data_IF_109566522198
#
_entry.id   IF_109566522198
#
_cell.length_a   1.000
_cell.length_b   1.000
_cell.length_c   1.000
_cell.angle_alpha   90.00
_cell.angle_beta   90.00
_cell.angle_gamma   90.00
#
_symmetry.space_group_name_H-M   'P 1'
#
loop_
_entity.id
_entity.type
_entity.pdbx_description
1 polymer ?
#
# COMPACT_ATOMS: atom_id res chain seq x y z
N UNK A 1 22.36 -34.42 5.08
CA UNK A 1 21.62 -34.83 6.14
C UNK A 1 22.16 -34.72 7.29
N UNK A 2 22.02 -33.89 8.09
CA UNK A 2 22.62 -33.32 9.99
C UNK A 2 21.10 -33.07 10.26
N UNK A 3 20.88 -33.35 11.52
CA UNK A 3 19.78 -33.34 12.26
C UNK A 3 19.29 -32.23 13.46
N UNK A 4 18.38 -31.52 13.19
CA UNK A 4 17.64 -30.54 14.14
C UNK A 4 17.53 -31.03 15.74
N UNK A 5 17.96 -30.82 16.47
CA UNK A 5 18.21 -31.02 17.88
C UNK A 5 16.77 -30.68 18.58
N UNK A 6 15.93 -31.51 18.61
CA UNK A 6 14.94 -31.67 19.46
C UNK A 6 15.25 -31.37 20.84
N UNK A 7 14.30 -29.97 21.39
CA UNK A 7 14.41 -29.59 22.93
C UNK A 7 13.03 -29.71 22.98
N UNK A 8 12.44 -30.90 23.66
CA UNK A 8 11.27 -30.96 24.63
C UNK A 8 11.43 -29.94 25.87
N UNK A 9 11.07 -28.42 25.75
CA UNK A 9 10.49 -27.62 26.96
C UNK A 9 9.20 -27.30 26.75
N UNK A 10 8.67 -27.53 27.77
CA UNK A 10 7.09 -27.16 27.83
C UNK A 10 7.00 -25.69 28.41
N UNK A 11 7.45 -24.33 27.16
CA UNK A 11 6.94 -23.34 27.56
C UNK A 11 5.46 -23.29 27.31
N UNK A 12 5.02 -23.31 28.95
CA UNK A 12 4.10 -22.86 28.86
C UNK A 12 3.21 -21.37 28.21
N UNK A 13 1.70 -21.68 27.53
CA UNK A 13 1.81 -20.51 26.82
C UNK A 13 0.89 -19.69 27.86
N UNK A 14 1.95 -18.65 27.92
CA UNK A 14 1.33 -17.49 28.21
C UNK A 14 1.19 -16.76 27.13
N UNK A 15 0.05 -16.59 27.12
CA UNK A 15 -0.78 -15.23 26.63
C UNK A 15 -0.24 -14.23 25.73
N UNK A 16 0.12 -14.44 23.83
CA UNK A 16 0.47 -13.96 23.08
C UNK A 16 0.03 -12.76 23.36
N UNK A 17 1.28 -11.91 23.93
CA UNK A 17 0.85 -10.60 24.07
C UNK A 17 0.45 -9.58 22.74
N UNK A 18 -0.97 -9.19 22.49
CA UNK A 18 -1.26 -8.41 21.60
C UNK A 18 -0.42 -7.27 21.32
N UNK A 19 -0.04 -6.76 20.33
CA UNK A 19 1.21 -5.89 19.75
C UNK A 19 1.11 -4.56 20.71
N UNK A 20 2.35 -4.52 21.64
CA UNK A 20 1.95 -3.23 22.19
C UNK A 20 2.46 -2.07 21.14
N UNK A 21 2.80 -1.82 19.99
CA UNK A 21 3.84 -0.85 19.10
C UNK A 21 2.46 -0.67 17.85
N UNK A 22 1.45 -1.11 18.10
CA UNK A 22 0.01 -0.87 17.29
C UNK A 22 -1.42 -0.87 18.41
N UNK A 23 -1.03 -0.79 19.51
CA UNK A 23 -2.09 -0.54 20.37
C UNK A 23 -1.66 0.91 20.89
N UNK A 24 -1.87 1.70 20.29
CA UNK A 24 -1.83 3.40 20.96
C UNK A 24 -3.11 3.30 21.65
N UNK A 25 -2.98 2.85 22.53
CA UNK A 25 -4.16 3.19 23.41
C UNK A 25 -5.42 3.10 22.97
N UNK A 26 -5.94 2.79 21.94
CA UNK A 26 -7.48 3.26 21.42
C UNK A 26 -7.79 2.76 22.76
N UNK A 27 -9.28 3.13 23.61
CA UNK A 27 -9.51 3.72 24.26
C UNK A 27 -10.94 2.11 24.10
N UNK A 28 -10.98 2.15 22.63
CA UNK A 28 -12.24 1.66 21.48
C UNK A 28 -12.53 0.51 21.42
N UNK A 29 -13.68 0.14 21.82
CA UNK A 29 -14.39 -1.15 21.33
C UNK A 29 -14.70 -1.80 19.59
N UNK A 30 -14.55 -2.29 19.05
CA UNK A 30 -14.84 -2.89 17.82
C UNK A 30 -16.56 -2.56 18.21
N UNK A 31 -16.83 -2.11 16.83
CA UNK A 31 -18.30 -1.39 16.86
C UNK A 31 -18.62 -0.34 17.38
N UNK A 32 -17.76 0.34 17.84
CA UNK A 32 -18.02 1.88 18.34
C UNK A 32 -18.00 3.19 16.62
N UNK A 33 -19.25 3.65 17.07
CA UNK A 33 -19.55 4.34 15.34
C UNK A 33 -18.09 5.74 15.55
N UNK A 34 -17.64 5.57 14.69
CA UNK A 34 -16.46 6.95 14.28
C UNK A 34 -17.67 8.39 14.09
N UNK A 35 -17.38 9.42 14.79
CA UNK A 35 -18.55 10.79 14.51
C UNK A 35 -17.46 10.94 13.32
N UNK A 36 -16.27 11.26 13.76
CA UNK A 36 -15.55 12.39 13.46
C UNK A 36 -14.71 11.60 11.68
N UNK A 37 -15.25 12.32 10.85
CA UNK A 37 -15.07 11.49 8.70
C UNK A 37 -14.08 12.11 8.70
N UNK A 38 -12.72 13.14 9.63
CA UNK A 38 -11.66 13.19 8.81
C UNK A 38 -10.97 11.82 9.61
N UNK A 39 -11.31 10.85 10.39
CA UNK A 39 -10.48 9.22 10.71
C UNK A 39 -11.42 8.46 9.87
N UNK A 40 -11.68 8.85 8.98
CA UNK A 40 -12.73 7.37 8.14
C UNK A 40 -11.55 7.51 6.59
N UNK A 41 -11.21 6.32 6.18
CA UNK A 41 -10.75 6.16 5.23
C UNK A 41 -11.17 5.03 4.09
N UNK A 42 -11.81 5.57 3.05
CA UNK A 42 -12.33 4.18 1.91
C UNK A 42 -11.43 4.17 0.75
N UNK A 43 -10.57 2.85 1.16
CA UNK A 43 -9.46 2.71 0.54
C UNK A 43 -9.68 1.49 -0.85
N UNK A 44 -9.85 1.41 -2.05
CA UNK A 44 -9.25 0.33 -2.66
C UNK A 44 -8.09 -0.14 -3.12
N UNK A 45 -8.26 -1.59 -3.16
CA UNK A 45 -7.07 -2.58 -3.33
C UNK A 45 -6.97 -2.85 -4.73
N UNK A 46 -6.32 -2.02 -5.96
CA UNK A 46 -6.41 -2.96 -7.16
C UNK A 46 -5.16 -2.87 -7.98
N UNK A 47 -4.79 -4.05 -9.09
CA UNK A 47 -3.80 -4.34 -9.66
C UNK A 47 -4.23 -5.49 -10.33
N UNK A 48 -3.36 -5.29 -11.39
CA UNK A 48 -3.03 -6.60 -12.05
C UNK A 48 -3.14 -7.93 -11.61
N UNK A 49 -3.80 -9.10 -12.04
CA UNK A 49 -3.42 -10.39 -11.98
C UNK A 49 -2.25 -10.74 -11.13
N UNK A 50 -2.21 -11.86 -10.62
CA UNK A 50 -1.02 -12.23 -9.93
C UNK A 50 0.10 -11.46 -9.04
N UNK A 51 -0.49 -10.41 -8.72
CA UNK A 51 0.51 -8.62 -8.47
C UNK A 51 0.47 -8.95 -7.01
N UNK A 52 -0.51 -9.78 -6.42
CA UNK A 52 -0.40 -10.18 -4.57
C UNK A 52 -1.50 -8.94 -4.17
N UNK A 53 -2.44 -8.60 -4.21
CA UNK A 53 -3.57 -7.74 -4.08
C UNK A 53 -3.64 -8.68 -2.73
N UNK A 54 -4.71 -9.90 -2.85
CA UNK A 54 -5.28 -10.65 -1.19
C UNK A 54 -3.97 -10.37 -0.69
N UNK A 55 -2.49 -11.15 -1.01
CA UNK A 55 -1.63 -11.44 -0.10
C UNK A 55 -1.18 -9.65 0.86
N UNK A 56 -1.89 -8.21 0.11
CA UNK A 56 -1.73 -7.27 0.49
C UNK A 56 -2.68 -6.74 1.63
N UNK A 57 -3.58 -6.96 1.62
CA UNK A 57 -5.04 -7.30 2.08
C UNK A 57 -4.42 -8.05 3.53
N UNK A 58 -4.82 -9.37 3.53
CA UNK A 58 -4.24 -10.02 3.97
C UNK A 58 -3.14 -9.91 5.78
N UNK A 59 -2.32 -9.40 5.12
CA UNK A 59 -0.84 -8.58 5.80
C UNK A 59 -1.48 -7.05 6.64
N UNK A 60 -2.22 -6.54 5.83
CA UNK A 60 -2.95 -5.48 6.97
C UNK A 60 -4.04 -5.83 8.03
N UNK A 61 -4.69 -6.93 7.41
CA UNK A 61 -5.38 -7.70 8.05
C UNK A 61 -4.50 -8.10 9.80
N UNK A 62 -3.48 -8.71 9.28
CA UNK A 62 -2.53 -9.45 10.41
C UNK A 62 -1.74 -8.25 10.97
N UNK A 63 -1.24 -7.28 10.90
CA UNK A 63 -0.60 -6.10 11.17
C UNK A 63 -1.35 -5.29 12.00
N UNK A 64 -2.61 -5.10 11.49
CA UNK A 64 -3.60 -4.70 12.58
C UNK A 64 -4.27 -5.16 13.61
N UNK A 65 -4.08 -6.53 13.71
CA UNK A 65 -4.24 -7.59 14.50
C UNK A 65 -5.57 -8.17 14.44
N UNK A 66 -6.45 -8.15 12.99
CA UNK A 66 -7.66 -8.78 12.86
C UNK A 66 -7.85 -10.12 12.76
N UNK A 67 -6.10 -10.74 12.25
CA UNK A 67 -6.16 -12.04 12.18
C UNK A 67 -4.93 -12.38 12.89
N UNK A 68 -5.15 -13.48 13.05
CA UNK A 68 -4.14 -14.50 14.35
C UNK A 68 -2.93 -14.77 13.21
N UNK A 69 -3.01 -15.27 11.99
CA UNK A 69 -2.36 -16.05 10.85
C UNK A 69 -2.57 -15.64 9.50
N UNK A 70 -1.34 -15.34 8.98
CA UNK A 70 -1.26 -14.80 7.62
C UNK A 70 -1.40 -16.37 6.49
N UNK A 71 -2.64 -16.67 5.82
CA UNK A 71 -2.64 -17.67 5.13
C UNK A 71 -2.38 -17.00 3.43
N UNK A 72 -1.83 -17.81 2.85
CA UNK A 72 -1.37 -17.76 1.15
C UNK A 72 -2.54 -18.45 0.29
N UNK A 73 -3.01 -17.43 -0.75
CA UNK A 73 -4.08 -17.96 -1.87
C UNK A 73 -3.30 -19.24 -2.43
N UNK A 74 -2.69 -19.13 -2.50
CA UNK A 74 -2.10 -20.74 -2.90
C UNK A 74 -1.01 -21.50 -1.93
N UNK A 75 -1.72 -21.48 -0.67
CA UNK A 75 -0.65 -22.54 0.17
C UNK A 75 -1.08 -23.80 -0.06
N UNK A 76 0.54 -24.65 0.62
CA UNK A 76 0.11 -25.43 0.56
C UNK A 76 -0.97 -26.33 1.86
N UNK A 77 -1.83 -24.91 2.45
CA UNK A 77 -2.08 -25.52 3.98
C UNK A 77 -3.18 -25.78 3.30
N UNK A 78 -4.49 -25.62 2.29
CA UNK A 78 -5.55 -25.59 1.41
C UNK A 78 -6.39 -24.66 2.20
N UNK A 79 -6.11 -23.90 2.90
CA UNK A 79 -7.19 -23.37 3.84
C UNK A 79 -7.62 -21.90 2.71
N UNK A 80 -6.45 -21.44 2.23
CA UNK A 80 -6.74 -20.04 1.20
C UNK A 80 -7.05 -18.94 2.14
N UNK A 81 -6.53 -18.09 1.38
CA UNK A 81 -6.85 -16.31 2.44
C UNK A 81 -8.29 -16.11 2.70
N UNK A 82 -8.11 -15.48 3.45
CA UNK A 82 -9.82 -15.06 4.17
C UNK A 82 -10.49 -14.81 3.29
N UNK A 83 -9.95 -13.83 2.62
CA UNK A 83 -10.56 -12.52 1.89
C UNK A 83 -11.43 -13.40 0.54
N UNK A 84 -10.35 -14.23 -0.15
CA UNK A 84 -11.56 -15.49 -0.92
C UNK A 84 -12.69 -16.38 -0.24
N UNK A 85 -13.70 -16.23 -0.46
CA UNK A 85 -14.80 -16.66 0.82
C UNK A 85 -15.39 -17.58 -0.92
N UNK A 86 -14.96 -17.77 -1.79
CA UNK A 86 -15.55 -18.65 -2.71
C UNK A 86 -14.81 -19.95 -3.04
N UNK A 87 -15.59 -21.18 -2.67
CA UNK A 87 -14.43 -22.17 -3.38
C UNK A 87 -13.51 -22.24 -4.61
N UNK A 88 -14.21 -21.31 -5.09
CA UNK A 88 -13.90 -21.51 -6.61
C UNK A 88 -12.57 -20.18 -6.88
N UNK A 89 -12.43 -19.58 -6.08
CA UNK A 89 -11.39 -18.41 -5.25
C UNK A 89 -10.45 -19.14 -5.06
N UNK A 90 -10.70 -20.07 -3.96
CA UNK A 90 -9.70 -20.46 -3.17
C UNK A 90 -8.94 -21.52 -4.53
N UNK A 91 -9.49 -22.13 -4.71
CA UNK A 91 -9.08 -23.64 -6.10
C UNK A 91 -8.47 -22.39 -7.27
N UNK A 92 -8.78 -21.47 -7.91
CA UNK A 92 -7.76 -20.73 -8.49
C UNK A 92 -6.94 -20.64 -8.60
N UNK A 93 -6.88 -19.14 -6.77
CA UNK A 93 -6.21 -18.22 -6.69
C UNK A 93 -6.78 -17.03 -6.89
N UNK A 94 -7.52 -16.68 -7.55
CA UNK A 94 -8.38 -15.47 -7.55
C UNK A 94 -9.45 -14.88 -7.09
N UNK A 95 -9.08 -13.00 -7.41
CA UNK A 95 -10.48 -12.96 -6.46
C UNK A 95 -11.39 -13.05 -7.47
N UNK A 96 -12.57 -12.83 -7.42
CA UNK A 96 -13.75 -13.13 -8.31
C UNK A 96 -14.53 -11.63 -7.89
N UNK A 97 -15.49 -11.89 -6.62
CA UNK A 97 -16.00 -10.66 -6.14
C UNK A 97 -15.44 -10.08 -5.26
N UNK A 98 -15.57 -8.64 -5.33
CA UNK A 98 -14.90 -7.37 -4.39
C UNK A 98 -15.45 -7.82 -3.00
N UNK A 99 -14.75 -7.85 -1.91
CA UNK A 99 -14.89 -8.07 -0.84
C UNK A 99 -14.34 -6.66 0.16
N UNK A 100 -15.38 -6.58 1.49
CA UNK A 100 -14.98 -5.59 1.89
C UNK A 100 -14.65 -5.46 3.39
N UNK A 101 -13.41 -5.13 4.04
CA UNK A 101 -12.84 -5.42 5.22
C UNK A 101 -13.04 -4.12 5.91
N UNK A 102 -12.47 -3.67 7.24
CA UNK A 102 -12.14 -2.68 7.99
C UNK A 102 -10.81 -3.10 8.70
N UNK A 103 -9.82 -1.82 9.12
CA UNK A 103 -8.95 -1.84 9.88
C UNK A 103 -8.88 -0.92 10.33
N UNK A 104 -8.19 -0.97 11.98
CA UNK A 104 -8.21 0.08 12.87
C UNK A 104 -6.74 0.59 13.28
N UNK A 105 -5.82 2.06 12.61
CA UNK A 105 -4.48 1.92 12.70
C UNK A 105 -4.58 3.70 12.74
N UNK A 106 -3.92 3.61 14.41
CA UNK A 106 -3.50 4.62 15.10
C UNK A 106 -5.07 5.75 15.27
N UNK A 107 -6.28 5.22 15.48
CA UNK A 107 -7.28 5.72 15.68
C UNK A 107 -8.04 6.09 14.35
N UNK A 108 -7.28 5.97 13.33
CA UNK A 108 -7.93 5.84 11.86
C UNK A 108 -8.57 4.76 11.27
N UNK A 109 -9.87 4.73 11.34
CA UNK A 109 -10.57 3.38 10.52
C UNK A 109 -10.29 3.70 8.92
N UNK A 110 -9.79 2.43 8.53
CA UNK A 110 -9.45 2.06 6.83
C UNK A 110 -10.78 1.33 6.55
N UNK A 111 -11.69 1.53 5.50
CA UNK A 111 -13.00 0.27 5.02
C UNK A 111 -12.07 0.04 3.66
N UNK A 112 -11.40 -1.07 3.78
CA UNK A 112 -10.36 -1.66 2.58
C UNK A 112 -11.53 -2.82 1.55
N UNK A 113 -11.67 -2.36 -0.08
CA UNK A 113 -11.98 -3.05 -0.56
C UNK A 113 -11.24 -3.56 -1.49
N UNK A 114 -10.93 -5.20 -1.46
CA UNK A 114 -10.42 -5.91 -2.25
C UNK A 114 -10.77 -6.06 -3.81
N UNK A 115 -10.41 -5.77 -4.21
CA UNK A 115 -11.16 -5.42 -6.11
C UNK A 115 -10.45 -7.00 -6.76
N UNK A 116 -11.03 -7.20 -8.02
CA UNK A 116 -10.98 -8.33 -8.59
C UNK A 116 -10.09 -7.88 -9.47
N UNK A 117 -8.91 -8.31 -9.96
CA UNK A 117 -7.74 -8.17 -10.85
C UNK A 117 -7.51 -8.46 -12.37
N UNK A 118 -8.99 -9.07 -13.00
CA UNK A 118 -8.80 -10.59 -13.98
C UNK A 118 -10.16 -9.31 -15.10
N UNK A 119 -9.88 -9.12 -16.09
CA UNK A 119 -10.59 -8.06 -17.41
C UNK A 119 -11.87 -8.65 -17.06
N UNK A 120 -12.52 -9.83 -17.07
CA UNK A 120 -13.24 -10.43 -17.26
C UNK A 120 -14.62 -9.75 -15.86
N UNK A 121 -13.87 -9.00 -14.90
CA UNK A 121 -14.45 -8.46 -13.48
C UNK A 121 -14.81 -6.76 -13.84
N UNK A 122 -14.07 -6.74 -14.78
CA UNK A 122 -14.19 -4.75 -14.74
C UNK A 122 -15.14 -4.03 -14.53
N UNK A 123 -16.58 -4.52 -14.49
CA UNK A 123 -17.50 -3.84 -13.72
C UNK A 123 -17.68 -4.28 -12.17
N UNK A 124 -17.05 -4.91 -11.59
CA UNK A 124 -17.08 -5.05 -10.04
C UNK A 124 -16.14 -4.31 -10.13
N UNK A 125 -15.09 -4.16 -10.86
CA UNK A 125 -13.60 -3.06 -10.20
C UNK A 125 -14.45 -1.45 -10.49
N UNK A 126 -15.19 -1.48 -11.40
CA UNK A 126 -15.56 0.00 -11.60
C UNK A 126 -17.09 0.43 -10.77
N UNK A 127 -17.46 -0.61 -10.07
CA UNK A 127 -18.64 -0.31 -9.09
C UNK A 127 -18.02 -0.26 -7.71
N UNK A 128 -16.81 -0.64 -7.13
CA UNK A 128 -16.27 -0.19 -6.32
C UNK A 128 -15.23 0.69 -6.35
N UNK A 129 -14.70 1.54 -7.89
CA UNK A 129 -13.84 2.64 -7.59
C UNK A 129 -15.07 3.69 -7.49
N UNK A 130 -16.42 3.68 -7.70
CA UNK A 130 -17.35 4.79 -7.63
C UNK A 130 -17.80 5.28 -6.04
N UNK A 131 -16.90 4.46 -5.33
CA UNK A 131 -17.33 4.58 -3.92
C UNK A 131 -16.07 4.93 -3.06
N UNK A 132 -15.25 4.64 -3.74
CA UNK A 132 -13.72 4.67 -3.05
C UNK A 132 -13.27 6.17 -3.29
N UNK A 133 -12.76 6.71 -2.19
CA UNK A 133 -12.16 7.80 -1.93
C UNK A 133 -11.06 7.78 -2.12
N UNK A 134 -10.16 6.82 -2.26
CA UNK A 134 -8.29 6.23 -2.63
C UNK A 134 -8.56 5.18 -2.78
N UNK A 135 -7.16 4.85 -3.83
CA UNK A 135 -6.61 3.77 -4.28
C UNK A 135 -5.55 3.52 -4.32
N UNK A 136 -5.16 2.15 -3.66
CA UNK A 136 -3.73 1.50 -4.14
C UNK A 136 -3.67 0.48 -5.02
N UNK A 137 -2.73 1.39 -5.74
CA UNK A 137 -2.50 0.66 -7.94
C UNK A 137 -1.27 -0.48 -7.35
N UNK A 138 -1.52 -1.41 -6.97
CA UNK A 138 -0.38 -2.89 -6.75
C UNK A 138 0.09 -2.93 -7.76
N UNK A 139 1.81 -3.14 -7.81
CA UNK A 139 2.25 -3.66 -9.44
C UNK A 139 3.35 -4.39 -9.29
N UNK A 140 3.24 -5.52 -9.87
CA UNK A 140 4.45 -6.71 -10.26
C UNK A 140 6.11 -6.08 -10.39
N UNK A 141 6.61 -5.99 -9.15
CA UNK A 141 8.46 -5.63 -9.50
C UNK A 141 9.42 -5.68 -10.47
N UNK A 142 8.92 -7.64 -11.31
CA UNK A 142 9.20 -7.91 -12.29
C UNK A 142 8.28 -7.83 -13.46
N UNK A 143 6.78 -7.67 -13.54
CA UNK A 143 5.92 -7.29 -14.10
C UNK A 143 5.45 -5.59 -15.02
N UNK A 144 5.78 -4.86 -14.17
CA UNK A 144 5.80 -3.57 -14.44
C UNK A 144 4.36 -3.21 -14.66
N UNK A 145 4.39 -2.33 -15.70
CA UNK A 145 2.91 -1.51 -16.02
C UNK A 145 2.22 -2.63 -16.96
N UNK A 146 1.36 -3.79 -16.70
CA UNK A 146 0.96 -3.99 -17.36
C UNK A 146 -0.48 -4.03 -18.75
N UNK A 147 -1.33 -4.51 -19.63
CA UNK A 147 -2.01 -4.04 -20.21
C UNK A 147 -3.66 -3.76 -19.05
N UNK A 148 -4.10 -4.32 -18.63
CA UNK A 148 -4.99 -4.61 -17.65
C UNK A 148 -4.60 -3.04 -16.22
N UNK A 149 -2.99 -3.24 -15.69
CA UNK A 149 -2.81 -2.01 -15.22
C UNK A 149 -3.41 -0.64 -16.29
N UNK A 150 -3.63 -0.49 -17.51
CA UNK A 150 -3.59 0.83 -18.06
C UNK A 150 -5.18 0.31 -17.76
N UNK A 151 -6.08 -0.48 -18.30
CA UNK A 151 -7.32 -0.64 -18.05
C UNK A 151 -7.99 0.21 -16.47
N UNK A 152 -7.23 -0.22 -15.76
CA UNK A 152 -7.70 -0.10 -14.19
C UNK A 152 -7.60 1.36 -13.99
N UNK A 153 -6.15 2.05 -14.65
CA UNK A 153 -5.57 3.03 -14.33
C UNK A 153 -6.70 4.28 -15.11
N UNK A 154 -7.39 4.22 -16.48
CA UNK A 154 -8.19 4.72 -16.98
C UNK A 154 -9.75 4.56 -16.05
N UNK A 155 -9.85 3.60 -15.65
CA UNK A 155 -11.12 3.66 -14.80
C UNK A 155 -10.82 4.53 -13.47
N UNK A 156 -10.15 4.30 -13.16
CA UNK A 156 -9.46 5.38 -11.74
C UNK A 156 -9.55 6.67 -12.44
N UNK A 157 -8.74 7.08 -13.40
CA UNK A 157 -9.19 8.28 -14.03
C UNK A 157 -10.32 8.88 -14.42
N UNK A 158 -11.60 8.05 -14.98
CA UNK A 158 -12.75 8.68 -15.14
C UNK A 158 -13.75 9.17 -13.91
N UNK A 159 -13.19 8.38 -12.74
CA UNK A 159 -14.02 8.74 -11.61
C UNK A 159 -12.82 9.32 -10.63
N UNK A 160 -11.80 10.22 -11.21
CA UNK A 160 -11.04 10.89 -10.51
C UNK A 160 -10.70 10.37 -9.20
N UNK A 161 -10.35 9.30 -9.02
CA UNK A 161 -9.84 8.43 -7.58
C UNK A 161 -8.36 8.47 -7.44
N UNK A 162 -8.01 9.69 -6.19
CA UNK A 162 -6.75 9.87 -6.30
C UNK A 162 -5.99 8.46 -5.65
N UNK A 163 -4.64 7.52 -6.32
CA UNK A 163 -3.77 6.35 -6.17
C UNK A 163 -2.75 6.78 -5.55
N UNK A 164 -2.26 5.85 -4.66
CA UNK A 164 -1.01 5.78 -4.41
C UNK A 164 -0.51 4.16 -5.24
N UNK A 165 0.68 3.94 -5.84
CA UNK A 165 1.39 2.96 -6.23
C UNK A 165 1.88 1.81 -4.96
N UNK A 166 2.02 1.03 -5.56
CA UNK A 166 2.55 -0.32 -4.52
C UNK A 166 2.97 -1.09 -5.48
N UNK A 167 4.85 -1.23 -5.29
CA UNK A 167 5.54 -2.57 -6.20
C UNK A 167 5.24 -3.44 -5.39
N UNK A 168 4.78 -4.58 -5.45
CA UNK A 168 5.66 -6.06 -4.68
C UNK A 168 5.71 -6.88 -5.48
N UNK A 169 6.57 -7.91 -4.57
CA UNK A 169 7.08 -9.10 -5.05
C UNK A 169 8.47 -8.67 -5.65
N UNK A 170 9.12 -7.55 -5.14
CA UNK A 170 10.65 -7.22 -4.81
C UNK A 170 11.48 -8.44 -4.51
N UNK A 171 11.31 -9.37 -3.88
CA UNK A 171 11.58 -10.74 -3.57
C UNK A 171 12.26 -12.14 -4.80
N UNK A 172 11.42 -11.49 -6.00
CA UNK A 172 11.57 -12.38 -7.16
C UNK A 172 12.32 -12.15 -8.50
N UNK A 173 13.28 -13.06 -8.70
CA UNK A 173 14.25 -12.92 -9.71
C UNK A 173 14.02 -11.83 -10.62
N UNK A 174 14.79 -10.80 -11.14
CA UNK A 174 14.59 -9.62 -12.08
C UNK A 174 13.65 -8.66 -11.59
N UNK A 175 13.42 -8.36 -10.16
CA UNK A 175 12.66 -7.38 -9.99
C UNK A 175 13.47 -5.89 -10.13
N UNK A 176 12.68 -5.14 -11.04
CA UNK A 176 13.49 -3.70 -10.79
C UNK A 176 12.18 -2.43 -10.59
N UNK A 177 12.23 -1.86 -9.32
CA UNK A 177 12.04 -0.75 -9.34
C UNK A 177 11.59 0.35 -9.61
N UNK A 178 12.95 0.56 -10.17
CA UNK A 178 12.96 1.81 -11.21
C UNK A 178 12.73 1.67 -12.23
N UNK A 179 12.79 0.88 -13.01
CA UNK A 179 11.86 0.23 -13.97
C UNK A 179 10.58 0.27 -14.28
N UNK A 180 10.01 0.04 -12.81
CA UNK A 180 8.43 0.29 -12.70
C UNK A 180 7.76 1.33 -12.82
N UNK A 181 8.89 2.31 -11.89
CA UNK A 181 8.83 3.76 -11.49
C UNK A 181 8.63 4.30 -13.65
N UNK A 182 9.86 4.13 -14.37
CA UNK A 182 10.34 4.61 -15.35
C UNK A 182 8.89 4.24 -16.39
N UNK A 183 7.90 3.19 -16.42
CA UNK A 183 6.82 2.73 -16.52
C UNK A 183 5.72 3.40 -16.41
N UNK A 184 5.54 3.35 -14.90
CA UNK A 184 4.35 3.90 -14.44
C UNK A 184 4.63 5.85 -15.32
N UNK A 185 5.48 6.62 -15.31
CA UNK A 185 5.48 7.76 -16.06
C UNK A 185 5.31 8.08 -17.11
N UNK A 186 6.11 6.84 -18.37
CA UNK A 186 6.18 6.46 -19.77
C UNK A 186 4.86 6.01 -20.13
N UNK A 187 4.27 5.27 -19.64
CA UNK A 187 3.05 4.49 -20.04
C UNK A 187 1.40 4.82 -19.44
N UNK A 188 1.38 5.09 -18.12
CA UNK A 188 0.38 5.30 -17.89
C UNK A 188 0.15 6.91 -17.49
N UNK A 189 1.48 7.72 -18.00
CA UNK A 189 1.41 9.57 -17.92
C UNK A 189 1.10 9.90 -16.74
N UNK A 190 2.12 9.35 -15.61
CA UNK A 190 1.82 9.91 -14.44
C UNK A 190 3.30 10.92 -13.81
N UNK A 191 2.93 11.45 -12.84
CA UNK A 191 3.81 12.43 -12.19
C UNK A 191 4.36 11.48 -11.03
N UNK A 192 4.52 10.23 -11.40
CA UNK A 192 5.40 9.07 -10.41
C UNK A 192 6.71 9.62 -9.81
N UNK A 193 6.83 9.47 -8.48
CA UNK A 193 7.80 9.46 -7.91
C UNK A 193 8.04 8.00 -6.72
N UNK A 194 9.75 7.78 -6.44
CA UNK A 194 9.74 6.56 -5.12
C UNK A 194 9.75 7.79 -3.85
N UNK A 195 8.90 6.99 -2.86
CA UNK A 195 8.87 7.78 -1.47
C UNK A 195 10.08 6.78 -0.44
N UNK A 196 9.92 5.65 -1.18
CA UNK A 196 10.94 4.05 -0.33
C UNK A 196 11.77 4.12 -1.22
N UNK A 197 12.84 3.66 -0.93
CA UNK A 197 14.03 2.73 -1.96
C UNK A 197 14.11 1.29 -1.07
N UNK A 198 14.36 0.55 -2.08
CA UNK A 198 14.21 -0.67 -0.93
C UNK A 198 16.03 -1.39 -0.90
N UNK A 199 16.31 -1.60 0.24
CA UNK A 199 17.73 -2.32 0.97
C UNK A 199 17.79 -3.97 0.45
N UNK A 200 18.59 -4.05 -1.23
CA UNK A 200 18.87 -5.00 -1.43
C UNK A 200 17.44 -5.16 -2.39
N UNK A 201 17.22 -6.62 -3.23
CA UNK A 201 16.19 -7.43 -4.08
C UNK A 201 16.25 -8.97 -3.95
N UNK A 202 15.70 -9.38 -4.52
CA UNK A 202 15.48 -10.65 -4.39
C UNK A 202 15.46 -11.39 -3.07
N UNK A 203 16.30 -12.31 -2.92
CA UNK A 203 16.92 -13.40 -1.57
C UNK A 203 17.42 -12.01 -0.65
N UNK A 204 18.21 -10.99 -0.89
CA UNK A 204 18.94 -10.04 -0.53
C UNK A 204 18.07 -9.06 -0.07
N UNK A 205 16.00 -9.12 -0.56
CA UNK A 205 15.73 -7.60 0.42
C UNK A 205 15.73 -7.52 1.98
N UNK A 206 16.47 -7.02 2.94
CA UNK A 206 16.24 -6.82 3.95
C UNK A 206 15.18 -5.64 4.49
N UNK A 207 15.20 -4.64 3.89
CA UNK A 207 14.48 -3.26 4.63
C UNK A 207 13.99 -2.50 3.08
N UNK A 208 13.70 -1.29 3.72
CA UNK A 208 13.61 0.04 2.48
C UNK A 208 14.06 1.42 3.36
N UNK A 209 14.75 2.01 2.42
CA UNK A 209 15.00 3.61 3.07
C UNK A 209 13.69 4.53 2.47
N UNK A 210 13.44 5.17 3.93
CA UNK A 210 12.45 6.29 3.54
C UNK A 210 13.20 7.16 3.09
N UNK A 211 12.69 7.92 1.60
CA UNK A 211 13.58 9.09 1.12
C UNK A 211 12.90 10.45 1.75
N UNK A 212 11.80 10.50 2.80
CA UNK A 212 11.07 11.78 3.45
C UNK A 212 12.01 11.54 4.63
N UNK A 213 11.89 11.08 5.47
CA UNK A 213 12.98 11.01 6.93
C UNK A 213 14.03 10.84 6.95
N UNK A 214 14.77 10.19 5.38
CA UNK A 214 16.44 10.00 4.89
C UNK A 214 16.75 8.72 6.44
N UNK A 215 16.03 7.72 6.53
CA UNK A 215 16.21 6.73 7.54
C UNK A 215 16.02 5.33 6.87
N UNK A 216 17.13 4.45 7.07
CA UNK A 216 16.86 2.95 7.11
C UNK A 216 15.82 2.18 7.38
N UNK A 217 14.44 1.40 6.95
CA UNK A 217 14.26 0.44 8.16
C UNK A 217 14.11 -0.61 7.74
N UNK A 218 14.68 -1.27 8.73
CA UNK A 218 14.90 -2.91 8.69
C UNK A 218 13.51 -4.04 9.26
N UNK A 219 13.57 -5.35 8.59
CA UNK A 219 12.54 -5.49 9.41
C UNK A 219 13.04 -6.81 9.88
N UNK A 220 12.61 -6.77 10.68
CA UNK A 220 13.81 -7.82 11.60
C UNK A 220 12.19 -9.01 12.35
N UNK A 221 12.42 -10.05 12.83
CA UNK A 221 11.63 -11.11 13.08
C UNK A 221 10.90 -11.94 11.90
N UNK A 222 10.70 -13.17 12.15
CA UNK A 222 9.61 -13.86 11.31
C UNK A 222 8.28 -12.61 10.76
N UNK A 223 7.90 -12.78 9.79
CA UNK A 223 7.01 -11.82 9.60
C UNK A 223 6.91 -10.21 9.18
N UNK A 224 7.75 -9.99 10.00
CA UNK A 224 8.51 -8.36 9.85
C UNK A 224 7.87 -7.66 11.05
N UNK A 225 7.67 -8.26 12.22
CA UNK A 225 6.73 -7.32 13.10
C UNK A 225 7.43 -6.22 13.88
N UNK A 226 8.78 -6.23 13.98
CA UNK A 226 9.74 -5.70 14.47
C UNK A 226 10.44 -4.80 13.09
N UNK A 227 10.26 -3.10 13.38
CA UNK A 227 10.79 -2.63 12.44
C UNK A 227 11.63 -1.84 13.43
N UNK A 228 13.20 -1.82 12.67
CA UNK A 228 14.22 -1.40 13.47
C UNK A 228 14.73 -0.02 12.22
N UNK A 229 14.68 1.14 12.76
CA UNK A 229 15.27 2.27 12.14
C UNK A 229 16.80 2.40 12.81
N UNK A 230 17.57 2.53 10.74
CA UNK A 230 18.91 2.98 11.30
C UNK A 230 19.10 3.79 10.58
N UNK A 231 21.11 4.09 10.27
CA UNK A 231 21.35 5.08 9.43
C UNK A 231 21.36 4.43 7.97
N UNK A 232 21.02 5.15 6.91
CA UNK A 232 21.23 4.67 5.59
C UNK A 232 22.86 4.28 5.21
N UNK A 233 22.78 2.86 4.79
CA UNK A 233 23.86 2.38 4.26
C UNK A 233 24.72 3.41 3.29
N UNK A 234 26.20 3.05 3.55
CA UNK A 234 26.73 3.74 2.34
C UNK A 234 26.84 3.98 1.29
N UNK A 235 26.80 2.61 1.00
CA UNK A 235 26.43 2.61 -0.84
C UNK A 235 24.70 2.89 -1.27
N UNK A 236 23.76 2.89 -0.29
CA UNK A 236 22.92 3.48 -0.78
C UNK A 236 22.50 5.07 -0.41
N UNK A 237 23.57 5.66 0.31
CA UNK A 237 23.50 7.22 0.36
C UNK A 237 23.27 7.86 -0.17
N UNK A 238 24.13 7.36 -1.68
CA UNK A 238 24.37 8.56 -2.97
C UNK A 238 23.00 8.45 -3.60
N UNK A 239 22.63 7.39 -3.78
CA UNK A 239 21.17 7.05 -4.58
C UNK A 239 20.03 7.47 -4.09
N UNK A 240 20.02 7.46 -2.56
CA UNK A 240 18.62 7.97 -1.33
C UNK A 240 18.76 9.33 -1.63
N UNK A 241 19.82 10.26 -1.85
CA UNK A 241 19.91 11.52 -2.07
C UNK A 241 19.47 12.09 -3.52
N UNK A 242 20.00 11.17 -4.31
CA UNK A 242 19.32 11.19 -5.74
C UNK A 242 17.89 11.45 -6.07
N UNK A 243 17.55 10.23 -5.55
CA UNK A 243 15.91 9.74 -5.55
C UNK A 243 15.20 11.07 -4.42
N UNK A 244 15.35 11.35 -3.27
CA UNK A 244 15.11 12.17 -2.51
C UNK A 244 14.83 13.72 -3.40
N UNK A 245 15.71 13.96 -3.92
CA UNK A 245 16.03 15.53 -5.37
C UNK A 245 14.89 15.32 -5.82
N UNK A 246 15.22 13.81 -6.44
CA UNK A 246 13.81 13.83 -7.72
C UNK A 246 12.57 13.59 -7.22
N UNK A 247 11.87 13.58 -6.45
CA UNK A 247 11.44 13.26 -5.35
C UNK A 247 10.42 14.87 -5.46
N UNK A 248 11.79 15.45 -4.35
CA UNK A 248 11.38 16.52 -4.62
C UNK A 248 10.56 17.50 -5.87
N UNK A 249 11.49 17.38 -6.73
CA UNK A 249 11.36 18.14 -8.08
C UNK A 249 9.87 18.03 -8.62
N UNK A 250 9.62 16.56 -8.58
CA UNK A 250 8.57 15.73 -8.71
C UNK A 250 7.00 16.64 -8.32
N UNK A 251 7.24 17.03 -6.80
CA UNK A 251 6.33 17.32 -5.91
C UNK A 251 5.71 18.81 -6.02
N UNK A 252 7.32 19.27 -6.22
CA UNK A 252 7.32 20.90 -6.86
C UNK A 252 6.63 21.42 -8.22
N UNK A 253 6.56 20.68 -9.18
CA UNK A 253 5.66 20.36 -10.26
C UNK A 253 4.60 20.20 -10.46
N UNK A 254 3.50 19.32 -8.89
CA UNK A 254 2.53 19.32 -8.75
C UNK A 254 1.93 20.49 -7.51
N UNK A 255 2.86 21.22 -7.23
CA UNK A 255 2.45 22.36 -5.94
C UNK A 255 3.41 23.31 -5.66
N UNK A 256 2.84 24.55 -6.58
CA UNK A 256 3.00 25.51 -7.01
C UNK A 256 3.71 26.56 -5.36
N UNK A 257 3.46 26.37 -4.53
CA UNK A 257 3.95 26.60 -2.81
C UNK A 257 5.49 25.61 -2.71
N UNK A 258 5.56 24.31 -3.07
CA UNK A 258 6.78 24.02 -2.88
C UNK A 258 7.70 24.36 -4.03
N UNK A 259 7.24 24.63 -5.03
CA UNK A 259 7.71 25.26 -6.55
C UNK A 259 8.66 26.68 -5.40
N UNK A 260 7.94 27.56 -5.02
CA UNK A 260 8.75 28.44 -4.62
C UNK A 260 9.77 28.37 -3.78
N UNK A 261 9.43 27.08 -2.36
CA UNK A 261 10.48 26.82 -1.78
C UNK A 261 11.61 26.38 -2.45
N UNK A 262 11.89 25.51 -3.23
CA UNK A 262 11.99 24.86 -3.96
C UNK A 262 13.26 25.89 -4.67
N UNK A 263 12.23 26.99 -5.18
CA UNK A 263 13.02 28.19 -6.26
C UNK A 263 14.18 29.05 -5.49
N UNK A 264 13.71 29.04 -3.83
CA UNK A 264 14.23 29.66 -3.03
C UNK A 264 16.02 29.02 -2.26
N UNK A 265 16.22 27.83 -2.99
CA UNK A 265 16.72 26.63 -2.32
C UNK A 265 16.65 26.49 -0.97
N UNK A 266 15.39 26.69 -0.58
CA UNK A 266 15.06 26.41 0.69
C UNK A 266 14.71 24.90 0.78
N UNK A 267 15.24 23.98 1.64
CA UNK A 267 14.90 22.58 2.10
C UNK A 267 13.90 22.33 2.82
N UNK A 268 13.10 22.14 1.93
CA UNK A 268 11.73 21.38 2.94
C UNK A 268 11.64 20.67 4.16
N UNK A 269 10.71 21.09 5.04
CA UNK A 269 10.95 19.63 5.98
C UNK A 269 10.36 19.11 6.04
N UNK A 270 10.17 17.66 7.01
CA UNK A 270 9.26 16.54 6.83
C UNK A 270 8.17 16.68 6.85
N UNK A 271 7.48 17.70 7.55
CA UNK A 271 5.82 18.07 8.08
C UNK A 271 5.43 18.71 6.38
N UNK A 272 6.38 19.60 6.03
CA UNK A 272 6.17 20.33 4.55
C UNK A 272 5.70 18.55 3.52
N UNK A 273 6.66 18.12 3.41
CA UNK A 273 6.93 17.08 2.13
C UNK A 273 5.62 16.59 2.49
N UNK A 274 5.57 15.88 3.48
CA UNK A 274 4.14 15.30 4.07
C UNK A 274 3.12 15.91 3.86
N UNK A 275 2.48 17.00 3.91
CA UNK A 275 1.46 18.01 3.50
C UNK A 275 1.31 18.07 1.91
N UNK A 276 2.54 18.46 1.07
CA UNK A 276 2.24 18.78 0.15
C UNK A 276 2.37 16.96 -0.71
N UNK A 277 2.99 16.37 -0.55
CA UNK A 277 2.61 14.97 -1.04
C UNK A 277 0.93 14.24 -0.67
N UNK A 278 0.82 15.01 0.33
CA UNK A 278 -0.71 14.85 0.26
C UNK A 278 -1.62 15.78 -0.67
N UNK A 279 -1.21 17.36 -0.98
CA UNK A 279 -2.18 17.85 -1.50
C UNK A 279 -1.93 17.25 -3.31
N UNK A 280 -0.71 16.64 -3.78
CA UNK A 280 -0.35 16.25 -4.64
C UNK A 280 -1.40 14.90 -4.79
N UNK A 281 -1.56 13.61 -3.63
CA UNK A 281 -2.18 12.92 -3.96
C UNK A 281 -3.67 13.36 -4.09
N UNK A 282 -4.39 14.21 -3.93
CA UNK A 282 -5.37 14.68 -3.91
C UNK A 282 -6.07 15.40 -5.63
N UNK A 283 -5.22 15.81 -5.84
CA UNK A 283 -5.44 16.28 -7.48
C UNK A 283 -5.01 15.86 -8.63
N UNK A 284 -4.34 14.64 -8.57
CA UNK A 284 -3.67 13.76 -9.48
C UNK A 284 -3.71 12.75 -9.35
N UNK A 285 -3.98 11.52 -10.24
CA UNK A 285 -4.25 10.27 -9.65
C UNK A 285 -2.26 9.61 -10.36
N UNK A 286 -1.51 10.30 -9.28
CA UNK A 286 -0.38 10.22 -9.33
C UNK A 286 0.29 8.90 -8.29
N UNK A 287 0.85 7.99 -9.23
CA UNK A 287 1.36 7.09 -8.30
C UNK A 287 2.43 7.26 -6.83
N UNK A 288 2.60 7.56 -5.94
CA UNK A 288 3.45 7.69 -5.07
C UNK A 288 3.81 6.45 -4.21
N UNK A 289 5.28 6.16 -4.30
CA UNK A 289 5.59 4.33 -3.84
C UNK A 289 5.54 4.21 -2.02
N UNK A 290 4.15 3.84 -1.47
CA UNK A 290 4.58 3.39 0.20
C UNK A 290 3.39 2.90 0.26
N UNK A 291 3.39 1.35 0.87
CA UNK A 291 2.21 1.14 1.58
C UNK A 291 2.73 0.32 3.25
N UNK A 292 2.81 1.49 3.60
CA UNK A 292 2.54 1.13 5.05
C UNK A 292 1.30 1.56 5.41
N UNK A 293 0.73 1.41 6.60
CA UNK A 293 -0.57 1.22 6.80
C UNK A 293 -0.59 2.98 7.32
N UNK A 294 0.56 3.44 7.92
CA UNK A 294 0.97 4.91 8.09
C UNK A 294 0.65 5.68 6.46
N UNK A 295 1.04 4.89 5.25
CA UNK A 295 1.07 5.99 3.99
C UNK A 295 -0.35 6.00 3.50
N UNK A 296 -1.49 4.87 3.90
CA UNK A 296 -2.13 5.25 3.62
C UNK A 296 -3.07 6.33 4.61
N UNK A 297 -2.63 6.24 5.50
CA UNK A 297 -3.32 7.24 6.83
C UNK A 297 -2.97 8.90 5.99
N UNK A 298 -1.90 8.70 5.51
CA UNK A 298 -1.03 10.32 5.20
C UNK A 298 -1.29 11.01 4.07
N UNK A 299 -1.47 9.96 2.85
CA UNK A 299 -1.46 10.15 1.65
C UNK A 299 -2.80 9.93 0.61
N UNK A 300 -3.97 9.50 1.33
CA UNK A 300 -5.20 9.11 0.97
C UNK A 300 -6.38 10.13 1.56
N UNK A 301 -7.51 10.23 0.88
CA UNK A 301 -8.17 11.47 1.35
C UNK A 301 -9.18 11.03 2.28
N UNK A 302 -9.44 11.78 3.30
CA UNK A 302 -11.00 11.49 3.95
C UNK A 302 -12.33 11.89 3.12
N UNK A 303 -13.22 10.85 3.56
CA UNK A 303 -14.83 11.19 2.68
C UNK A 303 -14.85 12.35 2.71
N UNK A 304 -14.92 13.37 3.30
CA UNK A 304 -15.31 14.93 3.26
C UNK A 304 -14.40 15.68 1.95
N UNK A 305 -12.85 14.88 1.37
CA UNK A 305 -12.54 15.89 0.62
C UNK A 305 -12.67 15.37 -1.18
N UNK A 306 -13.11 14.04 -0.73
CA UNK A 306 -13.70 13.33 -2.43
C UNK A 306 -15.14 13.94 -2.43
N UNK A 307 -15.49 14.17 -3.39
CA UNK A 307 -16.81 14.70 -4.16
C UNK A 307 -16.73 13.33 -4.97
N UNK A 308 -17.71 12.23 -4.12
CA UNK A 308 -18.27 11.16 -5.33
C UNK A 308 -19.65 11.41 -6.04
N UNK A 309 -19.89 11.06 -7.05
CA UNK A 309 -21.25 11.22 -7.69
C UNK A 309 -22.07 10.20 -8.10
N UNK A 310 -22.45 9.76 -7.73
CA UNK A 310 -23.94 8.50 -7.40
C UNK A 310 -25.02 8.52 -8.58
N UNK A 311 -24.68 7.95 -9.85
CA UNK A 311 -26.06 8.08 -11.07
C UNK A 311 -27.43 7.97 -10.32
N UNK A 312 -28.33 8.67 -10.10
CA UNK A 312 -29.57 8.08 -9.73
C UNK A 312 -30.14 7.34 -11.08
N UNK A 313 -30.86 6.04 -10.29
CA UNK A 313 -31.02 5.11 -11.79
C UNK A 313 -32.39 5.24 -12.06
N UNK A 314 -33.07 6.77 -11.40
CA UNK A 314 -34.40 6.74 -12.01
C UNK A 314 -34.22 7.28 -13.50
N UNK A 315 -33.05 7.96 -14.27
CA UNK A 315 -33.43 8.49 -15.45
C UNK A 315 -32.69 7.52 -16.20
N UNK A 316 -32.27 6.45 -16.26
CA UNK A 316 -32.07 5.19 -17.41
C UNK A 316 -30.37 5.55 -18.23
#
# INVERSE_FOLDING_TARGET
>A
MRPWPRRSSAILFKKFHTHPACLSNSGRTIGEVIKDVARIRNIGISAHIDSGKTTLTERLLFYTGQVDEIHEVKGKDGVGAKMDFMELERQRGITIQSAATYVMWKDVNINIIDTPGHVDFTVEVERALRVLDGAVLVLCGVGGVQSQTLTVNRQMKRYNVPCIAFINKLDRQGANPLRVVSQLRSKLNHNAALLQLPIGLEENLEGVVDLIRMRALYFREPQGLTVVEEEIPENLLDLAREKRQEMIEHIAEADETLGEIFLEEREPTEKDLITFLYKASLHSSDAWLRPEEQGMVDFLPNPSEVTNIGLDNKDG
#
